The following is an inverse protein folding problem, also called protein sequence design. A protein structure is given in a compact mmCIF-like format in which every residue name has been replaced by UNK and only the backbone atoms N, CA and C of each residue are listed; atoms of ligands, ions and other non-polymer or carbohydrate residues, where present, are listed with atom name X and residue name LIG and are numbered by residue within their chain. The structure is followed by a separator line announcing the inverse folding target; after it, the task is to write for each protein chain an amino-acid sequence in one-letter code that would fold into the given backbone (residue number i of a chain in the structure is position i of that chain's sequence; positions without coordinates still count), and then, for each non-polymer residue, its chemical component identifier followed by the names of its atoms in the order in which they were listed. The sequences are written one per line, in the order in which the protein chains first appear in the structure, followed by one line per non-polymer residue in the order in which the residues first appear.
data_IF_837455542755
#
_entry.id   IF_837455542755
#
_cell.length_a   1.000
_cell.length_b   1.000
_cell.length_c   1.000
_cell.angle_alpha   90.00
_cell.angle_beta   90.00
_cell.angle_gamma   90.00
#
_symmetry.space_group_name_H-M   'P 1'
#
loop_
_entity.id
_entity.type
_entity.pdbx_description
1 polymer ?
#
# COMPACT_ATOMS: atom_id res chain seq x y z
N UNK A 1 -0.29 30.97 3.43
CA UNK A 1 0.51 29.22 3.29
C UNK A 1 2.20 29.51 3.38
N UNK A 2 2.86 28.58 4.60
CA UNK A 2 4.27 28.98 4.63
C UNK A 2 5.19 28.06 3.82
N UNK A 3 5.33 28.40 2.53
CA UNK A 3 5.65 27.75 1.83
C UNK A 3 7.44 27.11 2.24
N UNK A 4 7.93 27.60 3.23
CA UNK A 4 9.32 26.67 4.26
C UNK A 4 8.80 25.58 4.41
N UNK A 5 7.36 25.80 4.93
CA UNK A 5 7.27 24.64 5.88
C UNK A 5 6.95 22.93 4.49
N UNK A 6 6.13 23.78 3.45
CA UNK A 6 6.07 22.55 2.40
C UNK A 6 7.35 22.03 2.07
N UNK A 7 7.78 22.95 1.72
CA UNK A 7 9.59 22.73 1.34
C UNK A 7 10.17 21.38 1.82
N UNK A 8 10.43 21.94 3.55
CA UNK A 8 10.57 20.98 4.39
C UNK A 8 9.95 19.55 4.05
N UNK A 9 8.69 19.70 4.64
CA UNK A 9 7.77 18.47 4.52
C UNK A 9 8.46 17.81 2.91
N UNK A 10 8.27 18.31 2.30
CA UNK A 10 8.52 17.21 0.65
C UNK A 10 9.91 16.80 0.09
N UNK A 11 10.86 17.54 1.12
CA UNK A 11 12.36 16.96 1.34
C UNK A 11 12.23 15.94 1.89
N UNK A 12 11.60 16.05 3.03
CA UNK A 12 11.73 14.86 3.82
C UNK A 12 10.48 13.63 3.26
N UNK A 13 9.99 13.48 2.22
CA UNK A 13 9.54 13.04 1.99
C UNK A 13 10.11 11.99 0.78
N UNK A 14 10.99 12.92 0.31
CA UNK A 14 11.54 12.83 -1.03
C UNK A 14 13.27 12.05 -0.33
N UNK A 15 13.81 12.19 0.83
CA UNK A 15 14.28 11.61 1.72
C UNK A 15 13.98 9.58 2.09
N UNK A 16 13.00 9.77 2.39
CA UNK A 16 12.26 8.68 2.33
C UNK A 16 11.98 7.77 1.43
N UNK A 17 11.19 7.97 0.28
CA UNK A 17 11.21 7.63 -1.34
C UNK A 17 12.84 7.30 -1.78
N UNK A 18 13.81 8.10 -1.13
CA UNK A 18 15.32 7.08 -1.75
C UNK A 18 15.66 6.11 -0.59
N UNK A 19 15.27 6.01 0.25
CA UNK A 19 15.32 5.13 1.22
C UNK A 19 14.77 3.75 0.50
N UNK A 20 13.31 4.04 0.38
CA UNK A 20 12.34 2.98 -0.28
C UNK A 20 13.40 2.37 -1.30
N UNK A 21 13.45 3.60 -2.71
CA UNK A 21 14.45 2.57 -3.95
C UNK A 21 15.34 1.96 -3.35
N UNK A 22 16.03 1.91 -2.38
CA UNK A 22 17.45 1.07 -2.04
C UNK A 22 16.90 -0.43 -2.22
N UNK A 23 15.30 -0.43 -1.88
CA UNK A 23 15.23 -1.94 -1.24
C UNK A 23 14.71 -2.71 -3.36
N UNK A 24 14.29 -2.11 -4.42
CA UNK A 24 14.12 -2.38 -5.29
C UNK A 24 15.70 -2.81 -5.82
N UNK A 25 17.01 -2.06 -5.78
CA UNK A 25 18.13 -1.69 -5.86
C UNK A 25 18.94 -3.56 -5.51
N UNK A 26 18.54 -3.33 -4.37
CA UNK A 26 18.83 -4.81 -3.35
C UNK A 26 18.33 -6.15 -3.86
N UNK A 27 16.96 -6.04 -4.69
CA UNK A 27 16.15 -6.85 -5.46
C UNK A 27 17.14 -7.03 -7.06
N UNK A 28 17.24 -6.39 -7.41
CA UNK A 28 17.73 -6.36 -8.39
C UNK A 28 19.26 -6.96 -8.89
N UNK A 29 19.75 -6.67 -7.48
CA UNK A 29 21.15 -7.08 -7.43
C UNK A 29 21.27 -8.69 -6.51
N UNK A 30 20.64 -9.13 -6.48
CA UNK A 30 19.83 -10.29 -5.85
C UNK A 30 19.46 -11.37 -7.23
N UNK A 31 19.12 -10.43 -7.90
CA UNK A 31 18.37 -11.51 -9.04
C UNK A 31 19.33 -11.34 -10.29
N UNK A 32 20.82 -10.63 -10.19
CA UNK A 32 21.48 -10.40 -11.08
C UNK A 32 21.12 -9.26 -12.03
N UNK A 33 19.91 -8.46 -11.92
CA UNK A 33 19.50 -7.46 -12.57
C UNK A 33 20.58 -5.50 -12.52
N UNK A 34 21.81 -6.24 -12.62
CA UNK A 34 22.63 -4.95 -12.95
C UNK A 34 22.22 -3.57 -13.21
N UNK A 35 21.94 -3.60 -14.25
CA UNK A 35 21.81 -2.52 -14.61
C UNK A 35 20.34 -1.54 -14.61
N UNK A 36 19.33 -2.35 -14.34
CA UNK A 36 17.81 -1.74 -13.77
C UNK A 36 18.27 -1.71 -12.05
N UNK A 37 18.97 -2.61 -11.34
CA UNK A 37 19.09 -1.89 -10.36
C UNK A 37 20.50 -0.62 -10.06
N UNK A 38 21.20 -0.55 -11.01
CA UNK A 38 21.88 0.95 -11.03
C UNK A 38 21.26 1.95 -11.21
N UNK A 39 20.21 1.56 -12.05
CA UNK A 39 19.03 3.20 -12.52
C UNK A 39 18.10 3.46 -11.19
N UNK A 40 17.36 2.26 -10.24
CA UNK A 40 17.77 2.43 -8.84
C UNK A 40 18.00 3.13 -7.74
N UNK A 41 19.53 2.58 -7.89
CA UNK A 41 20.78 3.44 -6.91
C UNK A 41 20.45 4.92 -7.03
N UNK A 42 20.28 4.83 -8.80
CA UNK A 42 21.08 6.94 -9.21
C UNK A 42 19.28 7.75 -8.55
N UNK A 43 18.90 6.94 -9.15
CA UNK A 43 17.22 7.65 -8.78
C UNK A 43 17.64 7.95 -7.67
N UNK A 44 17.02 7.25 -6.67
CA UNK A 44 17.44 7.18 -5.08
C UNK A 44 18.74 8.23 -4.49
N UNK A 45 20.27 8.46 -5.13
CA UNK A 45 20.48 9.74 -5.23
C UNK A 45 20.16 10.30 -5.32
N UNK A 46 19.59 10.66 -6.22
CA UNK A 46 18.62 12.23 -7.08
C UNK A 46 17.57 12.60 -6.28
N UNK A 47 16.48 11.69 -5.61
CA UNK A 47 16.12 11.92 -4.50
C UNK A 47 16.10 12.18 -3.03
N UNK A 48 17.35 11.64 -2.63
CA UNK A 48 17.97 12.02 -1.24
C UNK A 48 19.17 13.72 -1.31
N UNK A 49 19.44 13.73 -2.92
CA UNK A 49 19.85 14.93 -3.12
C UNK A 49 19.27 16.04 -2.26
N UNK A 50 17.99 15.74 -3.96
CA UNK A 50 17.15 16.73 -4.13
C UNK A 50 16.40 17.29 -2.43
N UNK A 51 15.88 15.94 -1.93
CA UNK A 51 15.28 16.44 -0.36
C UNK A 51 16.18 16.59 0.43
N UNK A 52 17.31 16.59 0.51
CA UNK A 52 18.94 17.69 1.27
C UNK A 52 18.38 18.78 1.09
N UNK A 53 18.42 19.08 -0.21
CA UNK A 53 18.28 20.99 -0.98
C UNK A 53 17.19 21.47 -0.03
N UNK A 54 16.09 20.61 -0.36
CA UNK A 54 14.87 21.30 0.28
C UNK A 54 14.49 21.56 1.60
N UNK A 55 14.79 20.17 2.01
CA UNK A 55 14.95 20.39 3.69
C UNK A 55 16.07 21.13 4.47
N UNK A 56 17.37 21.20 3.71
CA UNK A 56 18.44 21.97 4.60
C UNK A 56 18.20 23.30 4.46
N UNK A 57 17.56 24.18 3.88
CA UNK A 57 17.11 25.85 3.77
C UNK A 57 16.41 26.11 4.85
N UNK A 58 15.86 24.96 5.66
CA UNK A 58 14.57 25.25 6.56
C UNK A 58 14.80 24.74 7.74
N UNK A 59 15.41 24.56 8.26
CA UNK A 59 16.08 24.04 10.31
C UNK A 59 15.17 24.91 10.86
N UNK A 60 14.82 25.81 10.59
CA UNK A 60 13.91 26.52 11.78
C UNK A 60 12.85 25.63 12.37
N UNK A 61 12.85 26.02 14.03
CA UNK A 61 11.28 25.57 14.81
C UNK A 61 9.98 26.01 13.86
N UNK A 62 9.24 25.51 12.86
CA UNK A 62 8.05 25.76 12.83
C UNK A 62 6.93 26.04 13.74
N UNK A 63 6.53 26.43 14.33
CA UNK A 63 5.63 27.26 15.74
C UNK A 63 4.63 26.09 15.32
N UNK A 64 3.64 26.39 14.36
CA UNK A 64 2.39 25.93 14.37
C UNK A 64 2.27 25.66 12.27
N UNK A 65 1.38 24.05 12.28
CA UNK A 65 0.93 23.47 10.81
C UNK A 65 -0.52 23.73 10.74
N UNK A 66 -0.91 24.59 10.12
CA UNK A 66 -2.80 24.83 9.95
C UNK A 66 -3.02 23.78 9.09
N UNK A 67 -4.44 23.17 8.81
CA UNK A 67 -4.93 22.37 8.15
C UNK A 67 -4.53 22.58 7.02
N UNK A 68 -5.20 23.33 6.46
CA UNK A 68 -4.89 23.78 4.58
C UNK A 68 -3.31 23.82 4.47
N UNK A 69 -2.22 23.64 5.21
CA UNK A 69 -0.99 23.65 4.80
C UNK A 69 -0.61 21.94 4.94
N UNK A 70 -1.33 20.91 6.26
CA UNK A 70 -1.50 19.96 5.97
C UNK A 70 -2.02 19.05 4.52
N UNK A 71 -2.95 19.24 3.97
CA UNK A 71 -3.53 19.34 2.87
C UNK A 71 -2.73 19.18 1.79
N UNK A 72 -2.31 20.34 1.39
CA UNK A 72 -1.23 20.77 0.71
C UNK A 72 -0.08 19.79 0.37
N UNK A 73 0.60 19.71 2.06
CA UNK A 73 1.39 18.99 2.15
C UNK A 73 1.41 17.09 1.30
N UNK A 74 0.07 16.91 1.98
CA UNK A 74 -0.38 15.76 1.84
C UNK A 74 -0.50 15.48 0.47
N UNK A 75 -1.54 16.48 -0.28
CA UNK A 75 -1.16 16.13 -2.13
C UNK A 75 -0.44 16.42 -2.98
N UNK A 76 0.59 17.35 -2.14
CA UNK A 76 1.78 17.73 -3.56
C UNK A 76 3.35 16.62 -2.54
N UNK A 77 2.91 15.44 -1.28
CA UNK A 77 3.60 14.84 -1.37
C UNK A 77 3.27 13.51 -2.42
N UNK A 78 2.02 13.11 -2.28
CA UNK A 78 1.83 11.95 -3.52
C UNK A 78 2.38 12.22 -4.53
N UNK A 79 2.42 13.53 -5.38
CA UNK A 79 2.16 13.71 -6.77
C UNK A 79 3.73 13.80 -6.53
N UNK A 80 4.48 14.25 -5.87
CA UNK A 80 6.16 13.76 -5.87
C UNK A 80 6.56 13.08 -5.81
N UNK A 81 6.07 11.76 -4.95
CA UNK A 81 6.14 10.40 -5.04
C UNK A 81 6.10 10.18 -5.75
N UNK A 82 4.77 10.06 -6.94
CA UNK A 82 4.74 9.58 -8.13
C UNK A 82 5.58 10.03 -9.23
N UNK A 83 5.84 11.09 -9.00
CA UNK A 83 6.98 11.84 -9.74
C UNK A 83 8.20 11.12 -10.14
N UNK A 84 8.76 11.21 -8.88
CA UNK A 84 10.13 10.31 -8.73
C UNK A 84 10.04 8.60 -8.74
N UNK A 85 8.79 8.46 -8.07
CA UNK A 85 8.75 7.38 -8.47
C UNK A 85 8.35 6.07 -9.80
N UNK A 86 7.85 7.05 -10.67
CA UNK A 86 8.07 6.91 -12.04
C UNK A 86 8.99 6.85 -13.05
N UNK A 87 10.30 7.60 -12.66
CA UNK A 87 11.66 7.80 -13.09
C UNK A 87 12.58 6.58 -13.27
N UNK A 88 12.55 5.46 -12.28
CA UNK A 88 12.81 4.50 -12.65
C UNK A 88 12.58 3.19 -13.75
N UNK A 89 11.09 3.51 -13.91
CA UNK A 89 10.38 2.66 -14.93
C UNK A 89 10.95 3.37 -16.64
N UNK A 90 11.29 4.44 -16.61
CA UNK A 90 11.17 5.15 -17.67
C UNK A 90 13.09 4.90 -18.21
N UNK A 91 13.30 5.11 -17.31
CA UNK A 91 15.11 4.71 -17.36
C UNK A 91 15.14 3.37 -18.04
N UNK A 92 14.90 2.42 -17.34
CA UNK A 92 15.06 0.76 -17.49
C UNK A 92 14.21 0.68 -19.03
N UNK A 93 13.60 1.66 -19.71
CA UNK A 93 12.91 1.23 -20.83
C UNK A 93 11.94 0.21 -20.61
N UNK A 94 11.31 0.01 -19.68
CA UNK A 94 10.48 -1.13 -19.54
C UNK A 94 8.91 -0.38 -19.43
N UNK A 95 8.56 1.25 -18.99
CA UNK A 95 7.55 1.88 -19.61
C UNK A 95 8.31 3.32 -20.45
N UNK A 96 8.05 3.08 -21.49
CA UNK A 96 9.23 4.07 -22.40
C UNK A 96 8.62 5.60 -22.04
N UNK A 97 7.32 5.46 -21.90
CA UNK A 97 6.68 6.70 -22.15
C UNK A 97 6.20 7.05 -20.25
N UNK A 98 6.85 8.47 -20.09
CA UNK A 98 6.62 8.75 -18.88
C UNK A 98 5.74 9.22 -18.03
N UNK A 99 4.44 9.29 -18.92
CA UNK A 99 3.15 10.01 -18.69
C UNK A 99 2.56 8.41 -18.42
N UNK A 100 3.15 7.15 -18.89
CA UNK A 100 2.16 5.56 -18.75
C UNK A 100 2.97 5.30 -17.13
N UNK A 101 4.16 5.88 -16.87
CA UNK A 101 5.20 5.48 -15.79
C UNK A 101 4.46 6.09 -14.44
N UNK A 102 3.98 7.27 -14.58
CA UNK A 102 3.75 8.67 -13.59
C UNK A 102 1.82 7.92 -13.52
N UNK A 103 1.54 7.32 -14.19
CA UNK A 103 0.20 6.50 -14.12
C UNK A 103 -0.09 5.08 -13.24
N UNK A 104 1.25 4.40 -13.69
CA UNK A 104 1.44 3.37 -13.11
C UNK A 104 1.77 3.22 -11.52
N UNK A 105 2.29 4.41 -11.45
CA UNK A 105 3.10 4.96 -9.99
C UNK A 105 2.74 5.39 -9.57
N UNK A 106 1.48 6.37 -9.75
CA UNK A 106 -0.19 6.89 -9.27
C UNK A 106 -0.89 6.07 -8.58
N UNK A 107 -1.29 5.19 -9.61
CA UNK A 107 -2.14 3.91 -9.17
C UNK A 107 -1.50 3.04 -8.35
N UNK A 108 -0.24 2.98 -7.92
CA UNK A 108 0.63 2.08 -7.20
C UNK A 108 0.20 3.09 -5.86
N UNK A 109 0.57 4.30 -6.04
CA UNK A 109 0.60 4.91 -4.24
C UNK A 109 -0.41 5.34 -3.91
N UNK A 110 -1.40 5.29 -4.72
CA UNK A 110 -2.52 5.95 -4.25
C UNK A 110 -3.61 4.18 -4.09
N UNK A 111 -2.98 2.89 -4.41
CA UNK A 111 -3.44 1.63 -4.01
C UNK A 111 -4.94 1.26 -4.85
N UNK A 112 -4.71 2.21 -6.29
CA UNK A 112 -6.27 1.77 -7.17
C UNK A 112 -5.71 0.80 -8.08
N UNK A 113 -4.53 0.10 -8.48
CA UNK A 113 -4.20 -0.96 -8.80
C UNK A 113 -4.79 -0.86 -10.26
N UNK A 114 -5.27 -0.11 -11.08
CA UNK A 114 -5.50 0.08 -12.55
C UNK A 114 -3.66 0.61 -12.66
N UNK A 115 -3.60 -0.72 -14.19
CA UNK A 115 -2.09 -1.12 -14.89
C UNK A 115 -2.43 -0.80 -16.08
N UNK A 116 -1.36 0.05 -16.75
CA UNK A 116 -1.31 0.70 -18.15
C UNK A 116 -0.48 -0.55 -18.97
N UNK A 117 0.13 -1.73 -18.08
CA UNK A 117 0.87 -2.77 -18.86
C UNK A 117 -0.44 -3.80 -19.38
N UNK A 118 0.35 -4.30 -20.21
CA UNK A 118 -0.46 -5.41 -21.01
C UNK A 118 0.39 -6.59 -20.71
N UNK A 119 1.69 -6.59 -20.48
CA UNK A 119 2.37 -7.65 -20.20
C UNK A 119 3.23 -7.53 -18.91
N UNK A 120 2.78 -7.90 -17.58
CA UNK A 120 3.91 -7.79 -16.57
C UNK A 120 5.05 -8.36 -16.15
N UNK A 121 4.79 -9.64 -16.88
CA UNK A 121 5.76 -10.61 -16.92
C UNK A 121 7.23 -10.05 -17.58
N UNK A 122 7.08 -9.29 -18.19
CA UNK A 122 8.10 -8.40 -19.49
C UNK A 122 8.88 -8.01 -18.44
N UNK A 123 8.68 -7.16 -17.07
CA UNK A 123 9.09 -6.23 -16.02
C UNK A 123 10.18 -6.76 -15.78
N UNK A 124 11.15 -6.67 -15.63
CA UNK A 124 12.26 -6.90 -14.20
C UNK A 124 11.61 -6.95 -12.72
N UNK A 125 12.56 -8.38 -12.04
CA UNK A 125 12.12 -8.13 -10.78
C UNK A 125 12.33 -7.32 -9.82
N UNK A 126 12.95 -6.32 -10.37
CA UNK A 126 13.04 -5.51 -9.32
C UNK A 126 12.43 -4.02 -9.22
N UNK A 127 11.48 -3.65 -10.71
CA UNK A 127 10.66 -3.63 -10.79
C UNK A 127 9.20 -3.87 -10.91
N UNK A 128 9.04 -4.68 -10.70
CA UNK A 128 7.94 -5.95 -10.37
C UNK A 128 7.54 -5.53 -8.92
N UNK A 129 8.61 -5.70 -7.72
CA UNK A 129 9.11 -5.43 -6.60
C UNK A 129 8.48 -4.00 -6.03
N UNK A 130 8.93 -2.92 -7.10
CA UNK A 130 8.80 -1.63 -6.30
C UNK A 130 7.33 -1.45 -6.90
N UNK A 131 7.04 -1.93 -7.80
CA UNK A 131 5.39 -1.43 -8.52
C UNK A 131 4.76 -2.36 -6.93
N UNK A 132 4.20 -3.65 -7.00
CA UNK A 132 4.12 -3.93 -5.52
C UNK A 132 4.60 -3.07 -4.30
N UNK A 133 5.47 -2.33 -3.95
CA UNK A 133 5.74 -2.37 -2.70
C UNK A 133 5.44 -0.80 -2.91
N UNK A 134 4.78 0.20 -3.57
CA UNK A 134 4.72 1.67 -4.03
C UNK A 134 2.78 1.28 -2.95
N UNK A 135 2.08 0.10 -3.44
CA UNK A 135 0.61 -0.41 -2.84
C UNK A 135 1.19 -0.65 -1.47
N UNK A 136 2.47 -1.11 -0.84
CA UNK A 136 2.21 -1.09 0.41
C UNK A 136 2.50 0.27 1.30
N UNK A 137 3.52 1.19 0.11
CA UNK A 137 3.53 2.24 1.03
C UNK A 137 2.79 3.31 1.25
N UNK A 138 1.21 2.90 0.03
CA UNK A 138 -0.02 3.96 -0.30
C UNK A 138 -0.63 2.98 0.63
N UNK A 139 -0.79 2.10 1.01
CA UNK A 139 -1.83 1.54 2.04
C UNK A 139 -1.62 1.99 3.58
N UNK A 140 -0.95 2.36 4.31
CA UNK A 140 -0.63 3.22 5.23
C UNK A 140 -0.27 4.49 5.28
N UNK A 141 -0.35 4.67 4.25
CA UNK A 141 -0.21 6.91 4.26
C UNK A 141 1.61 7.33 4.33
N UNK A 142 2.08 7.44 3.32
CA UNK A 142 3.40 8.17 3.67
C UNK A 142 3.29 9.26 4.79
N UNK A 143 2.41 9.69 4.85
CA UNK A 143 2.08 10.66 6.05
C UNK A 143 1.67 10.18 7.50
N UNK A 144 1.29 9.21 7.47
CA UNK A 144 1.10 8.66 9.47
C UNK A 144 2.42 8.45 9.49
N UNK A 145 3.49 7.77 8.57
CA UNK A 145 4.95 7.75 9.13
C UNK A 145 5.77 8.61 9.49
N UNK A 146 5.47 9.82 8.42
CA UNK A 146 6.16 11.25 8.59
C UNK A 146 5.46 11.63 9.95
N UNK A 147 4.46 11.62 10.17
CA UNK A 147 3.67 11.91 11.92
C UNK A 147 4.39 11.19 12.64
N UNK A 148 4.68 10.20 12.84
CA UNK A 148 5.12 9.61 14.45
C UNK A 148 6.99 10.12 14.26
N UNK A 149 7.42 10.54 13.28
CA UNK A 149 8.45 11.43 13.24
C UNK A 149 8.71 12.95 13.53
N UNK A 150 7.47 13.68 12.93
CA UNK A 150 7.68 15.25 13.18
C UNK A 150 7.38 15.76 14.62
N UNK A 151 6.50 14.79 15.36
CA UNK A 151 6.57 14.68 16.85
C UNK A 151 7.96 15.18 17.38
N UNK A 152 9.12 14.61 17.51
CA UNK A 152 10.79 14.61 17.56
C UNK A 152 11.03 15.73 17.01
N UNK A 153 10.09 16.60 16.15
CA UNK A 153 10.70 17.70 15.47
C UNK A 153 10.09 19.19 16.68
N UNK A 154 9.40 19.28 17.22
CA UNK A 154 8.67 19.93 17.73
C UNK A 154 7.07 20.83 17.78
N UNK A 155 6.54 20.14 15.87
CA UNK A 155 5.43 20.66 15.59
C UNK A 155 4.05 20.07 16.33
N UNK A 156 2.89 20.70 15.88
CA UNK A 156 1.61 20.05 16.16
C UNK A 156 1.18 19.31 14.86
N UNK A 157 1.05 18.39 15.23
CA UNK A 157 1.25 17.18 13.94
C UNK A 157 -0.16 16.44 13.81
N UNK A 158 -1.63 17.03 14.59
CA UNK A 158 -2.69 16.64 14.52
C UNK A 158 -3.61 16.82 13.20
N UNK A 159 -3.25 17.96 12.63
CA UNK A 159 -4.00 18.43 11.03
C UNK A 159 -3.25 17.52 10.36
N UNK A 160 -2.27 16.94 9.88
CA UNK A 160 -1.61 15.92 9.19
C UNK A 160 -2.58 15.00 9.32
N UNK A 161 -2.66 13.91 10.58
CA UNK A 161 -2.92 13.13 10.66
C UNK A 161 -4.53 12.70 9.95
N UNK A 162 -5.21 14.15 10.40
CA UNK A 162 -6.69 14.19 9.97
C UNK A 162 -7.07 13.97 8.51
N UNK A 163 -6.20 14.35 7.85
CA UNK A 163 -6.05 14.53 6.22
C UNK A 163 -5.54 13.41 5.59
N UNK A 164 -4.61 12.13 6.35
CA UNK A 164 -4.41 10.49 5.93
C UNK A 164 -5.16 9.72 6.95
N UNK A 165 -6.01 10.03 7.62
CA UNK A 165 -5.95 8.83 8.45
C UNK A 165 -7.04 8.18 7.68
N UNK A 166 -7.09 7.03 7.15
CA UNK A 166 -8.24 6.84 6.78
C UNK A 166 -9.60 5.66 8.20
N UNK A 167 -10.62 6.85 7.91
CA UNK A 167 -11.77 5.97 9.10
C UNK A 167 -12.22 7.28 10.64
N UNK A 168 -13.32 6.51 10.37
CA UNK A 168 -13.78 8.49 11.19
C UNK A 168 -13.57 8.25 12.63
N UNK A 169 -12.15 7.46 13.65
CA UNK A 169 -12.06 7.65 14.90
C UNK A 169 -10.65 7.24 15.67
N UNK A 170 -9.63 7.74 15.00
CA UNK A 170 -8.39 7.65 15.40
C UNK A 170 -7.93 7.93 16.61
N UNK A 171 -9.13 9.32 17.19
CA UNK A 171 -8.84 10.26 18.43
C UNK A 171 -9.14 9.57 19.67
N UNK A 172 -9.81 8.50 19.65
CA UNK A 172 -10.04 7.53 20.79
C UNK A 172 -9.49 6.59 21.38
N UNK A 173 -8.01 5.61 20.60
CA UNK A 173 -7.61 4.57 20.80
C UNK A 173 -6.13 5.48 22.00
N UNK A 174 -5.85 6.49 22.17
CA UNK A 174 -4.67 6.34 22.91
C UNK A 174 -4.03 8.36 22.91
N UNK A 175 -3.96 8.59 23.96
CA UNK A 175 -3.72 10.10 24.22
C UNK A 175 -2.87 10.68 23.77
N UNK A 176 -2.13 10.37 22.74
CA UNK A 176 -0.94 10.57 22.59
C UNK A 176 -0.82 9.96 20.60
N UNK A 177 -1.19 11.16 19.56
CA UNK A 177 -1.08 10.57 17.76
C UNK A 177 -0.13 9.73 17.62
N UNK A 178 0.98 10.07 18.41
CA UNK A 178 2.08 9.31 17.97
C UNK A 178 2.34 7.13 18.25
N UNK A 179 1.55 7.07 19.35
CA UNK A 179 1.94 6.14 20.41
C UNK A 179 0.48 5.33 19.27
N UNK A 180 -0.95 5.89 18.94
CA UNK A 180 -1.53 5.50 17.99
C UNK A 180 -1.22 4.92 16.91
N UNK A 181 -0.02 5.93 16.29
CA UNK A 181 0.40 5.74 14.22
C UNK A 181 1.38 4.65 14.61
N UNK A 182 2.04 4.19 16.23
CA UNK A 182 2.94 2.92 16.05
C UNK A 182 2.45 1.85 16.24
N UNK A 183 1.09 1.71 16.76
CA UNK A 183 0.19 0.51 17.41
C UNK A 183 -0.19 0.35 15.50
N UNK A 184 -1.23 1.18 14.81
CA UNK A 184 -1.46 1.11 13.70
C UNK A 184 -0.27 0.68 12.84
N UNK A 185 1.12 0.95 12.77
CA UNK A 185 2.00 0.28 11.80
C UNK A 185 2.71 -0.63 12.50
N UNK A 186 2.71 -0.88 13.88
CA UNK A 186 3.06 -2.37 14.21
C UNK A 186 1.98 -3.70 13.92
N UNK A 187 0.49 -3.50 13.62
CA UNK A 187 -0.11 -4.17 12.96
C UNK A 187 -0.33 -4.26 11.58
N UNK A 188 0.28 -3.51 11.16
CA UNK A 188 0.29 -3.41 9.55
C UNK A 188 1.25 -3.99 9.41
N UNK A 189 2.80 -4.36 9.57
CA UNK A 189 4.13 -4.83 9.90
C UNK A 189 3.26 -6.13 10.07
N UNK A 190 3.09 -6.72 10.93
CA UNK A 190 2.71 -8.18 11.71
C UNK A 190 1.46 -8.89 10.41
N UNK A 191 0.50 -8.16 10.43
CA UNK A 191 0.01 -8.52 8.85
C UNK A 191 0.48 -9.32 7.73
N UNK A 192 1.70 -8.13 7.15
CA UNK A 192 2.39 -8.29 6.29
C UNK A 192 3.38 -9.27 6.52
N UNK A 193 4.02 -9.53 7.14
CA UNK A 193 4.78 -11.04 7.90
C UNK A 193 4.33 -12.02 7.98
N UNK A 194 2.68 -11.95 8.13
CA UNK A 194 1.64 -13.11 8.15
C UNK A 194 1.77 -13.44 7.07
N UNK A 195 1.09 -12.35 6.23
CA UNK A 195 0.74 -12.81 5.14
C UNK A 195 1.70 -13.62 4.08
N UNK A 196 2.88 -12.66 4.41
CA UNK A 196 4.20 -13.65 3.59
C UNK A 196 5.26 -14.93 4.20
N UNK A 197 4.72 -15.25 5.30
CA UNK A 197 5.30 -16.81 5.94
C UNK A 197 3.53 -17.48 5.50
N UNK A 198 2.53 -17.29 5.70
CA UNK A 198 1.23 -17.64 5.05
C UNK A 198 1.22 -18.39 3.73
N UNK A 199 1.58 -17.04 3.07
CA UNK A 199 1.80 -17.57 1.51
C UNK A 199 2.81 -18.85 1.11
N UNK A 200 3.75 -17.85 1.61
CA UNK A 200 4.94 -19.11 1.61
C UNK A 200 4.64 -20.61 1.81
N UNK A 201 3.93 -20.51 3.19
CA UNK A 201 3.88 -22.29 3.57
C UNK A 201 2.57 -22.69 3.04
N UNK A 202 1.89 -22.34 2.01
CA UNK A 202 1.23 -22.57 0.95
C UNK A 202 1.40 -22.93 -0.56
N UNK A 203 2.89 -22.77 -0.75
CA UNK A 203 3.74 -23.16 -1.58
C UNK A 203 4.20 -22.21 -2.61
N UNK A 204 3.95 -20.39 -2.33
CA UNK A 204 4.11 -19.58 -3.36
C UNK A 204 5.76 -19.76 -3.27
N UNK A 205 6.17 -18.88 -4.34
CA UNK A 205 8.18 -18.25 -4.29
C UNK A 205 7.52 -16.99 -3.05
N UNK A 206 8.61 -16.84 -2.62
CA UNK A 206 8.93 -15.90 -1.99
C UNK A 206 8.70 -14.66 -2.21
N UNK A 207 9.42 -14.44 -3.38
CA UNK A 207 9.15 -13.17 -4.51
C UNK A 207 7.40 -13.09 -4.43
N UNK A 208 6.82 -13.79 -5.06
CA UNK A 208 5.86 -13.72 -5.27
C UNK A 208 4.77 -13.17 -3.88
N UNK A 209 5.12 -14.16 -3.12
CA UNK A 209 4.24 -14.11 -1.75
C UNK A 209 4.91 -12.81 -0.83
N UNK A 210 6.07 -12.00 -1.50
CA UNK A 210 6.07 -10.90 -1.09
C UNK A 210 5.28 -9.43 -1.70
N UNK A 211 5.32 -9.53 -2.87
CA UNK A 211 4.82 -9.09 -4.09
C UNK A 211 3.31 -9.55 -3.57
N UNK A 212 2.82 -10.00 -3.77
CA UNK A 212 1.36 -10.40 -3.66
C UNK A 212 0.86 -10.06 -2.21
N UNK A 213 1.62 -10.31 -1.25
CA UNK A 213 1.21 -9.60 0.40
C UNK A 213 1.31 -8.23 0.45
N UNK A 214 2.24 -7.14 -0.49
CA UNK A 214 2.13 -6.42 -0.16
C UNK A 214 0.94 -5.47 -1.18
N UNK A 215 0.70 -5.86 -2.74
CA UNK A 215 -0.42 -5.51 -3.36
C UNK A 215 -2.04 -6.26 -2.32
N UNK A 216 -2.20 -7.39 -1.39
CA UNK A 216 -3.36 -7.46 -0.43
C UNK A 216 -3.60 -6.76 0.32
N UNK A 217 -2.34 -6.23 1.40
CA UNK A 217 -2.25 -5.52 2.74
C UNK A 217 -2.19 -4.03 2.25
N UNK A 218 -2.03 -3.65 1.42
CA UNK A 218 -1.97 -2.38 0.73
C UNK A 218 -3.27 -2.21 0.24
N UNK A 219 -4.02 -3.02 0.14
CA UNK A 219 -5.23 -3.22 -0.42
C UNK A 219 -5.22 -3.00 -2.31
N UNK A 220 -4.29 -2.91 -2.98
CA UNK A 220 -3.97 -2.30 -3.86
C UNK A 220 -4.19 -3.21 -5.34
N UNK A 221 -3.42 -4.18 -5.46
CA UNK A 221 -4.26 -5.39 -6.38
C UNK A 221 -3.08 -5.91 -7.27
N UNK A 222 -2.34 -5.30 -7.48
CA UNK A 222 -1.11 -5.55 -8.34
C UNK A 222 -0.73 -6.67 -8.59
N UNK A 223 -0.53 -7.53 -9.58
CA UNK A 223 0.03 -8.87 -9.60
C UNK A 223 1.04 -8.89 -10.23
N UNK A 224 2.14 -9.96 -10.03
CA UNK A 224 3.58 -10.51 -10.79
C UNK A 224 3.17 -11.32 -12.05
N UNK A 225 1.87 -11.61 -12.10
CA UNK A 225 1.61 -12.64 -13.64
C UNK A 225 0.31 -11.84 -14.22
N UNK A 226 0.45 -11.84 -15.13
CA UNK A 226 -0.80 -11.69 -16.15
C UNK A 226 -2.01 -12.48 -16.09
N UNK A 227 -1.71 -13.76 -15.64
CA UNK A 227 -2.71 -14.49 -14.99
C UNK A 227 -3.59 -13.99 -13.78
N UNK A 228 -2.70 -12.90 -13.04
CA UNK A 228 -2.68 -12.80 -11.66
C UNK A 228 -2.77 -13.73 -10.51
N UNK A 229 -3.77 -13.81 -9.46
CA UNK A 229 -3.84 -15.06 -8.88
C UNK A 229 -4.46 -16.55 -9.27
N UNK A 230 -4.85 -16.26 -10.60
CA UNK A 230 -5.58 -17.69 -11.53
C UNK A 230 -4.63 -18.74 -11.60
N UNK A 231 -3.53 -17.93 -12.17
CA UNK A 231 -2.50 -19.15 -12.49
C UNK A 231 -1.98 -19.67 -10.88
N UNK A 232 -2.31 -19.67 -9.88
CA UNK A 232 -1.62 -20.44 -8.55
C UNK A 232 -2.30 -21.72 -8.20
N UNK A 233 -1.78 -22.30 -7.12
CA UNK A 233 -3.06 -23.58 -6.44
C UNK A 233 -4.09 -23.18 -5.90
N UNK A 234 -5.50 -24.02 -5.85
CA UNK A 234 -6.57 -23.66 -5.47
C UNK A 234 -6.35 -22.93 -3.62
N UNK A 235 -5.29 -23.99 -2.99
CA UNK A 235 -4.66 -23.55 -1.53
C UNK A 235 -4.40 -21.67 -1.59
N UNK A 236 -3.40 -21.47 -2.44
CA UNK A 236 -3.29 -20.04 -2.49
C UNK A 236 -3.86 -19.07 -2.97
N UNK A 237 -5.34 -19.10 -3.81
CA UNK A 237 -6.25 -18.85 -3.89
C UNK A 237 -6.93 -18.20 -2.72
N UNK A 238 -7.64 -19.40 -1.93
CA UNK A 238 -7.80 -19.61 -0.73
C UNK A 238 -7.02 -18.75 0.46
N UNK A 239 -6.27 -18.88 0.35
CA UNK A 239 -5.27 -17.84 1.41
C UNK A 239 -5.10 -16.54 1.07
N UNK A 240 -4.79 -16.43 -0.50
CA UNK A 240 -5.08 -14.76 -0.53
C UNK A 240 -6.21 -13.95 -0.42
N UNK A 241 -7.20 -14.64 -0.29
CA UNK A 241 -8.50 -14.47 -0.04
C UNK A 241 -8.77 -13.73 1.29
N UNK A 242 -8.14 -14.95 2.18
CA UNK A 242 -8.54 -14.79 3.52
C UNK A 242 -7.23 -13.47 4.04
N UNK A 243 -6.23 -13.62 3.52
CA UNK A 243 -5.38 -12.24 3.55
C UNK A 243 -6.04 -10.97 2.93
N UNK A 244 -6.84 -10.87 2.04
CA UNK A 244 -7.86 -9.63 1.28
C UNK A 244 -9.31 -9.60 2.65
N UNK A 245 -9.47 -10.60 3.06
CA UNK A 245 -10.19 -10.35 3.92
C UNK A 245 -10.45 -9.57 5.31
N UNK A 246 -8.75 -10.08 5.88
CA UNK A 246 -8.28 -9.53 6.91
C UNK A 246 -7.81 -8.23 6.97
N UNK A 247 -7.04 -7.49 5.54
CA UNK A 247 -6.37 -6.49 5.54
C UNK A 247 -7.60 -5.31 5.23
N UNK A 248 -8.93 -5.66 4.71
CA UNK A 248 -10.15 -5.22 5.02
C UNK A 248 -10.66 -4.41 6.17
N UNK A 249 -10.42 -5.38 6.70
CA UNK A 249 -10.72 -5.16 8.43
C UNK A 249 -10.11 -3.82 9.41
N UNK A 250 -11.35 -2.89 9.82
CA UNK A 250 -10.88 -1.85 10.55
C UNK A 250 -9.70 -1.77 11.18
N UNK A 251 -8.52 -1.51 11.20
CA UNK A 251 -7.24 -1.74 12.64
C UNK A 251 -7.56 -1.46 13.62
N UNK A 252 -8.69 -0.92 14.22
CA UNK A 252 -9.40 -0.61 15.52
C UNK A 252 -9.92 -1.77 15.91
N UNK A 253 -10.13 -2.81 15.13
CA UNK A 253 -10.76 -4.38 15.74
C UNK A 253 -9.44 -4.87 16.30
N UNK A 254 -8.46 -5.09 15.38
CA UNK A 254 -7.15 -5.70 15.99
C UNK A 254 -6.70 -5.35 16.91
N UNK A 255 -6.96 -3.78 17.63
CA UNK A 255 -6.38 -3.29 18.68
C UNK A 255 -7.05 -3.33 19.62
N UNK A 256 -8.66 -3.50 19.29
CA UNK A 256 -9.26 -4.02 20.73
C UNK A 256 -9.31 -5.55 21.04
N UNK A 257 -8.91 -6.62 19.79
CA UNK A 257 -8.47 -7.84 20.18
C UNK A 257 -6.97 -8.26 20.81
N UNK A 258 -6.01 -7.08 20.84
CA UNK A 258 -4.65 -7.38 21.34
C UNK A 258 -5.07 -6.77 22.47
N UNK A 259 -5.71 -5.88 23.05
CA UNK A 259 -6.22 -5.20 24.50
C UNK A 259 -7.45 -6.03 25.23
N UNK A 260 -7.28 -7.50 24.60
CA UNK A 260 -8.55 -8.53 24.75
C UNK A 260 -9.86 -7.62 25.39
N UNK A 261 -10.47 -6.71 24.57
CA UNK A 261 -11.26 -5.98 24.35
C UNK A 261 -12.03 -6.90 23.40
N UNK A 262 -12.89 -7.72 23.52
CA UNK A 262 -13.75 -8.63 22.54
C UNK A 262 -14.93 -8.32 22.50
N UNK A 263 -15.31 -7.82 23.47
CA UNK A 263 -17.19 -7.52 23.40
C UNK A 263 -17.35 -5.80 22.32
N UNK A 264 -15.91 -4.91 22.58
CA UNK A 264 -15.89 -3.47 22.29
C UNK A 264 -15.85 -3.88 20.20
N UNK A 265 -14.89 -4.89 20.25
CA UNK A 265 -14.32 -5.25 19.04
C UNK A 265 -15.53 -5.80 18.33
N UNK A 266 -16.13 -6.72 18.41
CA UNK A 266 -17.36 -6.97 18.21
C UNK A 266 -18.74 -6.08 17.41
N UNK A 267 -18.37 -5.19 18.70
CA UNK A 267 -19.57 -3.46 18.76
C UNK A 267 -19.56 -3.12 17.97
N UNK A 268 -18.17 -2.97 16.94
CA UNK A 268 -18.01 -2.02 15.94
C UNK A 268 -19.24 -2.47 15.14
N UNK A 269 -20.48 -1.46 14.79
CA UNK A 269 -21.05 -1.47 13.67
C UNK A 269 -20.62 -1.44 12.25
N UNK A 270 -19.59 -0.74 11.78
CA UNK A 270 -18.94 -0.85 10.35
C UNK A 270 -18.25 -2.51 9.81
N UNK A 271 -17.71 -3.38 11.47
CA UNK A 271 -17.56 -4.70 10.87
C UNK A 271 -18.07 -5.58 10.73
N UNK A 272 -19.20 -5.72 11.39
CA UNK A 272 -20.62 -6.36 11.46
C UNK A 272 -21.21 -6.45 10.18
N UNK A 273 -21.31 -4.72 9.55
CA UNK A 273 -22.37 -4.59 7.73
C UNK A 273 -20.79 -4.83 6.81
N UNK A 274 -19.69 -4.89 6.95
CA UNK A 274 -18.52 -5.26 6.47
C UNK A 274 -18.64 -7.35 6.08
N UNK A 275 -18.55 -7.65 7.20
CA UNK A 275 -19.02 -8.96 7.37
C UNK A 275 -20.39 -9.57 6.46
N UNK A 276 -21.13 -8.86 6.77
CA UNK A 276 -22.66 -9.21 6.41
C UNK A 276 -22.89 -9.42 4.88
N UNK A 277 -21.90 -7.84 4.11
CA UNK A 277 -21.75 -7.63 3.01
C UNK A 277 -21.03 -8.81 1.76
N UNK A 278 -19.88 -9.39 2.61
CA UNK A 278 -19.18 -9.76 1.85
C UNK A 278 -19.87 -11.44 2.14
N UNK A 279 -20.43 -12.03 2.92
CA UNK A 279 -21.41 -13.44 2.70
C UNK A 279 -22.83 -13.04 2.18
N UNK A 280 -23.37 -12.28 2.27
CA UNK A 280 -24.75 -11.74 1.47
C UNK A 280 -24.19 -12.40 0.09
N UNK A 281 -23.06 -11.15 -0.57
CA UNK A 281 -22.73 -10.94 -2.08
C UNK A 281 -22.15 -12.13 -2.42
N UNK A 282 -20.94 -12.88 -1.52
CA UNK A 282 -20.44 -14.35 -1.93
C UNK A 282 -21.51 -15.03 -2.35
N UNK A 283 -22.58 -15.12 -1.12
CA UNK A 283 -23.54 -16.33 -1.35
C UNK A 283 -24.41 -16.03 -2.69
N UNK A 284 -25.01 -14.86 -2.97
CA UNK A 284 -25.99 -14.16 -3.81
C UNK A 284 -25.13 -15.01 -5.34
N UNK A 285 -23.45 -14.19 -5.41
CA UNK A 285 -22.80 -14.68 -6.40
C UNK A 285 -22.94 -16.63 -6.56
N UNK A 286 -22.54 -17.02 -5.66
CA UNK A 286 -22.10 -18.34 -5.67
C UNK A 286 -23.73 -19.31 -6.22
N UNK A 287 -24.42 -18.93 -5.83
CA UNK A 287 -26.04 -19.29 -6.29
C UNK A 287 -26.03 -19.38 -8.17
N UNK A 288 -25.41 -17.98 -8.01
CA UNK A 288 -26.09 -17.69 -9.35
C UNK A 288 -25.31 -18.29 -10.69
N UNK A 289 -23.99 -18.60 -10.58
CA UNK A 289 -22.56 -19.22 -10.86
C UNK A 289 -22.60 -20.84 -10.75
N UNK A 290 -23.44 -21.40 -10.00
CA UNK A 290 -23.31 -22.71 -9.50
C UNK A 290 -22.98 -23.45 -10.65
N UNK A 291 -23.84 -23.35 -11.63
CA UNK A 291 -24.29 -23.95 -13.10
C UNK A 291 -22.62 -24.45 -13.88
N UNK A 292 -21.35 -23.14 -13.33
CA UNK A 292 -20.54 -23.28 -14.53
C UNK A 292 -19.41 -24.00 -13.50
N UNK A 293 -19.33 -24.30 -12.65
CA UNK A 293 -18.42 -24.78 -11.50
C UNK A 293 -18.94 -26.63 -11.44
N UNK A 294 -17.96 -27.27 -11.63
CA UNK A 294 -17.95 -28.34 -11.09
C UNK A 294 -18.18 -28.81 -9.70
N UNK A 295 -17.83 -28.51 -9.01
CA UNK A 295 -17.77 -28.64 -7.23
C UNK A 295 -18.28 -27.33 -6.55
N UNK A 296 -18.80 -27.76 -5.63
CA UNK A 296 -19.83 -26.36 -5.03
C UNK A 296 -18.11 -25.33 -4.51
N UNK A 297 -17.28 -26.13 -3.98
CA UNK A 297 -15.68 -25.62 -3.28
C UNK A 297 -15.25 -24.52 -4.54
N UNK A 298 -14.92 -25.03 -5.48
CA UNK A 298 -14.51 -24.04 -6.39
C UNK A 298 -15.71 -22.60 -6.55
N UNK A 299 -17.23 -22.88 -6.78
CA UNK A 299 -17.96 -21.97 -6.85
C UNK A 299 -17.87 -21.18 -5.49
N UNK A 300 -17.85 -21.20 -4.17
CA UNK A 300 -17.28 -20.11 -3.52
C UNK A 300 -15.96 -19.80 -3.41
N UNK A 301 -15.06 -20.74 -3.63
CA UNK A 301 -13.52 -19.78 -3.86
C UNK A 301 -13.29 -18.56 -4.82
N UNK A 302 -14.46 -18.90 -5.92
CA UNK A 302 -14.11 -17.69 -7.19
C UNK A 302 -15.14 -16.78 -6.64
N UNK A 303 -16.38 -16.98 -6.14
CA UNK A 303 -17.39 -15.84 -5.27
C UNK A 303 -16.64 -15.12 -4.50
N UNK A 304 -15.83 -15.72 -3.12
CA UNK A 304 -15.37 -14.76 -2.43
C UNK A 304 -14.49 -14.38 -2.71
N UNK A 305 -13.17 -14.85 -3.35
CA UNK A 305 -11.92 -14.23 -3.96
C UNK A 305 -12.93 -12.89 -4.59
N UNK A 306 -13.77 -12.74 -5.96
CA UNK A 306 -14.36 -11.61 -6.70
C UNK A 306 -14.89 -11.06 -6.06
N UNK A 307 -15.50 -10.89 -4.44
CA UNK A 307 -16.21 -10.26 -3.68
C UNK A 307 -15.50 -9.13 -3.06
N UNK A 308 -14.00 -9.62 -2.73
CA UNK A 308 -12.65 -9.75 -1.86
C UNK A 308 -12.44 -8.39 -2.80
N UNK A 309 -11.61 -8.60 -4.08
CA UNK A 309 -11.38 -7.80 -4.89
C UNK A 309 -11.87 -6.75 -5.19
N UNK A 310 -13.70 -6.87 -5.45
CA UNK A 310 -14.19 -5.58 -5.60
C UNK A 310 -13.87 -4.77 -4.70
N UNK A 311 -14.20 -5.24 -3.05
CA UNK A 311 -14.18 -4.60 -2.00
C UNK A 311 -12.87 -4.20 -1.57
N UNK A 312 -11.88 -4.35 -2.18
CA UNK A 312 -10.49 -3.55 -1.84
C UNK A 312 -9.98 -2.97 -2.98
N UNK A 313 -10.32 -3.11 -4.42
CA UNK A 313 -10.13 -2.56 -5.61
C UNK A 313 -11.83 -1.96 -6.56
N UNK A 314 -11.52 -0.81 -6.46
CA UNK A 314 -12.53 -0.10 -7.03
C UNK A 314 -12.54 -0.27 -8.17
N UNK A 315 -12.27 -1.31 -9.42
CA UNK A 315 -12.26 -0.87 -10.30
C UNK A 315 -13.79 -1.22 -11.06
N UNK A 316 -13.70 -0.32 -11.89
CA UNK A 316 -15.02 0.16 -12.71
C UNK A 316 -15.41 -0.83 -13.99
N UNK A 317 -14.27 -2.01 -14.37
CA UNK A 317 -14.33 -2.65 -15.25
C UNK A 317 -14.13 -4.07 -15.09
N UNK A 318 -15.33 -4.96 -15.57
CA UNK A 318 -15.03 -6.32 -15.90
C UNK A 318 -13.81 -7.19 -16.70
N UNK A 319 -13.45 -5.46 -17.77
CA UNK A 319 -12.67 -5.82 -19.33
C UNK A 319 -11.29 -5.37 -19.14
N UNK A 320 -10.46 -5.06 -18.22
CA UNK A 320 -9.49 -4.38 -17.68
C UNK A 320 -8.64 -5.73 -17.34
#
# INVERSE_FOLDING_TARGET
MNFAILSFIIGFILQFEALFLLLPWIVGMIYGEYHVALIYLVTAAVCFILGKLLSFRHTGRFKELYVREGFTAVALGWFVMSVFGAIPFVLTGEIPFYIDALFETISGFTTTGSSILSDVEALSYASLFWRSFTHWIGGMGVFVFIMAILPMMGGSTMNLMRAESPGPSVSKLVPRVRDTAKILYGLYMAITVLGVIMLCLCGMPLFDSLCTTFGSVGTGGFGVKNSSIGGYSPLIQNAVTILMILSGVNYTVYFCLLSRQFKEAFSIEEVRWYFLIIFASALTIAWNIRPLYATLGETLRHSFFQVETCLLYTSPSPRD
#
